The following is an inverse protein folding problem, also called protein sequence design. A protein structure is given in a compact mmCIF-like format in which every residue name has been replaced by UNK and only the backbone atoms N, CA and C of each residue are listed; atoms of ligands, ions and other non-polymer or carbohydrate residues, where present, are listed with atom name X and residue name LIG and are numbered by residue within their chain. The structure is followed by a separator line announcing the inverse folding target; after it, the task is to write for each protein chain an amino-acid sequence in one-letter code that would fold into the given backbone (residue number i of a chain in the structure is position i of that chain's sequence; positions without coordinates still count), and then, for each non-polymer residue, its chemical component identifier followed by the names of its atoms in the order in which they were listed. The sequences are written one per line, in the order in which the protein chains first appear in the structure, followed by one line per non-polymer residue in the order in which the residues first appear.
data_IF_136152376586
#
_entry.id   IF_136152376586
#
_cell.length_a   1.000
_cell.length_b   1.000
_cell.length_c   1.000
_cell.angle_alpha   90.00
_cell.angle_beta   90.00
_cell.angle_gamma   90.00
#
_symmetry.space_group_name_H-M   'P 1'
#
loop_
_entity.id
_entity.type
_entity.pdbx_description
1 polymer ?
#
# COMPACT_ATOMS: atom_id res chain seq x y z
N UNK A 1 -0.94 14.86 23.37
CA UNK A 1 0.67 14.26 22.47
C UNK A 1 0.60 13.60 21.95
N UNK A 2 0.55 13.54 20.31
CA UNK A 2 0.62 12.70 19.39
C UNK A 2 2.13 11.56 19.65
N UNK A 3 2.00 10.68 19.62
CA UNK A 3 3.42 10.12 20.36
C UNK A 3 3.89 8.99 18.75
N UNK A 4 5.16 9.49 18.42
CA UNK A 4 5.92 8.67 17.27
C UNK A 4 5.51 7.58 16.88
N UNK A 5 5.10 6.57 18.30
CA UNK A 5 5.29 5.29 17.84
C UNK A 5 3.50 5.23 17.54
N UNK A 6 2.67 5.98 17.79
CA UNK A 6 1.59 5.38 17.25
C UNK A 6 1.32 6.19 15.99
N UNK A 7 2.15 6.92 15.60
CA UNK A 7 2.22 7.59 13.89
C UNK A 7 2.63 6.83 12.85
N UNK A 8 3.40 5.95 13.72
CA UNK A 8 4.53 4.94 13.05
C UNK A 8 3.64 3.77 12.84
N UNK A 9 2.71 3.56 13.33
CA UNK A 9 1.76 2.51 13.75
C UNK A 9 0.25 2.67 12.23
N UNK A 10 0.59 3.60 12.31
CA UNK A 10 -0.66 4.13 11.43
C UNK A 10 -0.17 4.56 9.87
N UNK A 11 0.63 4.97 10.01
CA UNK A 11 0.90 5.26 8.72
C UNK A 11 2.03 4.46 7.90
N UNK A 12 2.21 2.89 8.78
CA UNK A 12 3.14 1.94 7.99
C UNK A 12 2.12 0.70 8.53
N UNK A 13 2.09 0.28 7.14
CA UNK A 13 2.66 -0.11 5.83
C UNK A 13 1.57 0.60 4.25
N UNK A 14 0.84 1.16 5.10
CA UNK A 14 -0.12 2.09 3.90
C UNK A 14 1.10 2.90 3.16
N UNK A 15 1.88 3.78 3.91
CA UNK A 15 3.07 4.78 2.88
C UNK A 15 3.28 3.92 2.27
N UNK A 16 4.45 2.57 1.96
CA UNK A 16 4.98 1.74 0.82
C UNK A 16 3.75 1.73 0.06
N UNK A 17 2.43 0.68 0.13
CA UNK A 17 1.62 0.78 -1.00
C UNK A 17 1.12 2.43 -1.60
N UNK A 18 0.76 3.35 -0.86
CA UNK A 18 1.01 4.80 -1.64
C UNK A 18 2.40 4.74 -2.67
N UNK A 19 3.35 4.40 -2.07
CA UNK A 19 5.05 4.74 -2.62
C UNK A 19 4.66 4.07 -3.84
N UNK A 20 4.29 2.43 -3.85
CA UNK A 20 4.48 1.62 -4.84
C UNK A 20 3.14 1.96 -6.31
N UNK A 21 2.14 2.79 -5.27
CA UNK A 21 0.82 2.84 -6.44
C UNK A 21 1.22 4.50 -7.22
N UNK A 22 1.96 5.45 -6.89
CA UNK A 22 2.48 6.18 -7.42
C UNK A 22 4.01 6.19 -8.24
N UNK A 23 4.56 5.07 -8.11
CA UNK A 23 5.83 4.98 -8.82
C UNK A 23 5.42 3.89 -9.98
N UNK A 24 4.79 2.95 -9.78
CA UNK A 24 4.55 1.86 -10.34
C UNK A 24 3.34 1.78 -11.70
N UNK A 25 3.75 2.11 -13.19
CA UNK A 25 2.53 1.50 -13.94
C UNK A 25 1.34 0.39 -13.69
N UNK A 26 0.18 1.19 -13.53
CA UNK A 26 -1.02 0.69 -13.84
C UNK A 26 -1.10 -0.90 -14.15
N UNK A 27 -0.12 -1.28 -15.34
CA UNK A 27 -0.52 -2.46 -15.28
C UNK A 27 0.40 -3.46 -15.00
N UNK A 28 1.56 -3.21 -14.09
CA UNK A 28 2.42 -4.32 -13.13
C UNK A 28 1.82 -3.81 -11.64
N UNK A 29 0.65 -3.34 -11.32
CA UNK A 29 0.49 -3.35 -10.12
C UNK A 29 -0.37 -4.96 -9.19
N UNK A 30 0.62 -5.70 -9.13
CA UNK A 30 0.08 -6.80 -8.71
C UNK A 30 0.48 -6.84 -6.98
N UNK A 31 -0.71 -7.47 -6.09
CA UNK A 31 -0.59 -7.34 -4.78
C UNK A 31 0.17 -8.13 -4.22
N UNK A 32 0.06 -9.68 -5.30
CA UNK A 32 1.23 -10.64 -4.88
C UNK A 32 2.69 -10.01 -4.78
N UNK A 33 3.24 -9.60 -5.84
CA UNK A 33 4.60 -9.03 -6.16
C UNK A 33 4.71 -8.08 -5.01
N UNK A 34 3.65 -7.05 -4.80
CA UNK A 34 4.18 -5.73 -3.90
C UNK A 34 3.69 -6.88 -2.57
N UNK A 35 3.24 -7.72 -2.00
CA UNK A 35 3.43 -8.32 -0.63
C UNK A 35 4.81 -9.04 -0.71
N UNK A 36 5.42 -9.39 -1.61
CA UNK A 36 6.67 -10.55 -2.01
C UNK A 36 7.91 -9.21 -1.91
N UNK A 37 7.85 -8.34 -1.71
CA UNK A 37 8.62 -6.65 -2.10
C UNK A 37 8.29 -5.86 -0.69
N UNK A 38 7.12 -6.52 -0.19
CA UNK A 38 6.93 -5.20 1.04
C UNK A 38 8.01 -6.46 2.17
N UNK A 39 8.36 -7.83 2.31
CA UNK A 39 8.64 -8.50 3.20
C UNK A 39 10.51 -7.93 3.29
N UNK A 40 11.09 -7.88 2.73
CA UNK A 40 11.81 -7.46 3.18
C UNK A 40 12.04 -5.92 3.23
N UNK A 41 11.14 -5.54 3.39
CA UNK A 41 11.06 -3.60 3.66
C UNK A 41 10.81 -3.51 5.58
N UNK A 42 9.75 -4.71 5.95
CA UNK A 42 9.25 -4.56 7.08
C UNK A 42 10.44 -5.18 7.62
N UNK A 43 11.39 -6.38 7.63
CA UNK A 43 12.30 -6.63 8.13
C UNK A 43 13.30 -5.44 8.38
N UNK A 44 13.92 -4.70 7.75
CA UNK A 44 14.31 -3.23 7.90
C UNK A 44 13.80 -2.23 8.25
N UNK A 45 12.63 -2.19 8.68
CA UNK A 45 11.28 -1.69 9.57
C UNK A 45 11.60 -1.71 11.37
N UNK A 46 11.93 -3.55 11.31
CA UNK A 46 12.55 -4.10 12.43
C UNK A 46 13.51 -3.70 13.32
N UNK A 47 14.47 -3.79 12.30
CA UNK A 47 15.65 -3.64 12.14
C UNK A 47 15.99 -1.65 12.78
N UNK A 48 15.12 -1.20 12.40
CA UNK A 48 14.78 0.32 12.56
C UNK A 48 14.01 0.81 13.66
N UNK A 49 13.90 0.06 14.69
CA UNK A 49 12.71 -0.42 15.73
C UNK A 49 11.25 0.33 15.83
N UNK A 50 10.62 0.76 14.47
CA UNK A 50 9.92 1.15 13.72
C UNK A 50 8.41 0.49 14.16
N UNK A 51 7.35 1.07 14.96
CA UNK A 51 6.40 0.65 15.46
C UNK A 51 5.36 -0.10 14.02
N UNK A 52 5.65 -1.07 13.09
CA UNK A 52 4.32 -1.35 12.02
C UNK A 52 3.72 -2.04 12.30
N UNK A 53 2.75 -1.81 11.33
CA UNK A 53 1.41 -2.76 11.71
C UNK A 53 1.76 -4.25 11.00
N UNK A 54 1.20 -5.34 11.66
CA UNK A 54 1.93 -6.54 11.05
C UNK A 54 0.75 -7.20 10.46
N UNK A 55 -0.31 -6.72 10.32
CA UNK A 55 -1.70 -7.54 9.77
C UNK A 55 -1.82 -7.17 8.76
N UNK A 56 -1.08 -6.12 7.93
CA UNK A 56 -1.03 -6.11 6.55
C UNK A 56 -0.05 -7.42 5.63
N UNK A 57 0.58 -7.79 6.79
CA UNK A 57 1.44 -8.77 5.87
C UNK A 57 1.00 -10.10 5.33
N UNK A 58 -0.85 -10.23 5.56
CA UNK A 58 -1.59 -11.68 5.13
C UNK A 58 -1.80 -11.35 3.58
N UNK A 59 -1.75 -12.06 2.99
CA UNK A 59 -2.33 -11.75 1.23
C UNK A 59 -3.50 -12.05 2.08
N UNK A 60 -4.89 -11.15 1.20
CA UNK A 60 -6.19 -11.27 1.49
C UNK A 60 -6.43 -12.93 0.77
N UNK A 61 -7.37 -13.88 1.29
CA UNK A 61 -7.83 -14.74 0.46
C UNK A 61 -8.58 -14.65 -0.70
N UNK A 62 -8.82 -13.98 -1.24
CA UNK A 62 -8.95 -13.52 -2.13
C UNK A 62 -8.65 -12.52 -3.28
N UNK A 63 -8.06 -12.03 -4.14
CA UNK A 63 -8.00 -10.99 -5.30
C UNK A 63 -9.23 -10.08 -5.09
N UNK A 64 -8.52 -8.93 -4.40
CA UNK A 64 -9.32 -7.93 -4.30
C UNK A 64 -9.17 -7.45 -5.60
N UNK A 65 -10.15 -7.12 -6.69
CA UNK A 65 -10.65 -6.50 -7.59
C UNK A 65 -10.48 -5.27 -7.09
N UNK A 66 -9.18 -4.90 -7.81
CA UNK A 66 -9.53 -3.25 -7.91
C UNK A 66 -10.32 -2.63 -8.63
N UNK A 67 -12.01 -2.15 -8.35
CA UNK A 67 -12.59 -1.48 -8.85
C UNK A 67 -12.07 -0.26 -9.08
N UNK A 68 -11.77 -0.02 -11.17
CA UNK A 68 -11.79 1.51 -11.04
C UNK A 68 -12.72 2.03 -10.80
N UNK A 69 -12.38 2.84 -10.25
CA UNK A 69 -13.89 3.80 -10.49
C UNK A 69 -13.37 4.54 -11.89
N UNK A 70 -14.36 3.93 -13.03
CA UNK A 70 -14.60 4.57 -14.14
C UNK A 70 -15.98 5.34 -14.21
N UNK A 71 -15.26 6.88 -13.94
CA UNK A 71 -15.55 8.15 -14.46
C UNK A 71 -15.40 8.28 -15.56
N UNK A 72 -15.60 7.72 -16.50
CA UNK A 72 -15.70 7.72 -18.07
C UNK A 72 -16.93 8.50 -18.07
N UNK A 73 -17.34 9.69 -18.60
CA UNK A 73 -18.73 10.26 -19.34
C UNK A 73 -18.96 11.17 -19.05
N UNK A 74 -18.83 12.87 -19.45
CA UNK A 74 -18.91 13.02 -21.20
C UNK A 74 -19.52 14.13 -21.26
N UNK A 75 -18.84 14.94 -21.64
CA UNK A 75 -19.34 16.61 -22.82
C UNK A 75 -17.83 17.20 -23.09
N UNK A 76 -17.37 16.53 -24.45
CA UNK A 76 -18.59 16.91 -25.44
C UNK A 76 -19.01 18.43 -25.16
N UNK A 77 -18.82 19.50 -25.68
CA UNK A 77 -19.75 20.97 -25.98
C UNK A 77 -18.98 21.96 -26.33
N UNK A 78 -19.09 22.54 -27.84
CA UNK A 78 -18.69 23.45 -28.56
C UNK A 78 -16.81 23.60 -28.48
#
# INVERSE_FOLDING_TARGET
MPNVNHTDYMIFPRACALAETLWSPYKQKDYVDFLSRLNPVTKRLDKMGVNYCKASLKPPPHPVVQKQESSASLSEES
#
